data_IF_124450355542
#
_entry.id   IF_124450355542
#
_cell.length_a   1.000
_cell.length_b   1.000
_cell.length_c   1.000
_cell.angle_alpha   90.00
_cell.angle_beta   90.00
_cell.angle_gamma   90.00
#
_symmetry.space_group_name_H-M   'P 1'
#
loop_
_entity.id
_entity.type
_entity.pdbx_description
1 polymer ?
#
# COMPACT_ATOMS: atom_id res chain seq x y z
N UNK A 1 -32.44 35.33 28.15
CA UNK A 1 -31.17 36.13 28.83
C UNK A 1 -30.95 34.89 29.71
N UNK A 2 -29.28 34.63 29.35
CA UNK A 2 -28.72 33.78 30.50
C UNK A 2 -28.87 32.19 31.31
N UNK A 3 -28.75 31.25 31.29
CA UNK A 3 -26.87 30.84 31.13
C UNK A 3 -27.14 29.18 31.46
N UNK A 4 -25.94 28.50 31.53
CA UNK A 4 -25.45 27.00 32.13
C UNK A 4 -25.33 26.90 33.42
N UNK A 5 -25.81 25.83 33.71
CA UNK A 5 -24.36 24.81 34.31
C UNK A 5 -24.90 23.91 34.97
N UNK A 6 -24.21 22.85 34.66
CA UNK A 6 -23.97 20.88 35.41
C UNK A 6 -23.14 20.78 35.19
N UNK A 7 -22.82 20.50 36.96
CA UNK A 7 -21.58 19.47 37.63
C UNK A 7 -22.64 18.71 38.37
N UNK A 8 -22.27 17.22 38.23
CA UNK A 8 -20.75 16.23 38.40
C UNK A 8 -20.96 14.87 38.27
N UNK A 9 -20.21 14.40 37.89
CA UNK A 9 -20.17 12.68 38.07
C UNK A 9 -19.92 12.22 39.55
N UNK A 10 -19.75 10.75 39.78
CA UNK A 10 -18.71 10.32 39.33
C UNK A 10 -19.21 8.65 39.14
N UNK A 11 -18.58 7.82 38.24
CA UNK A 11 -17.63 6.36 38.16
C UNK A 11 -18.67 4.84 38.92
N UNK A 12 -18.37 4.39 37.73
CA UNK A 12 -17.40 3.15 37.64
C UNK A 12 -17.12 2.39 36.00
N UNK A 13 -16.35 2.52 35.80
CA UNK A 13 -15.09 1.94 35.64
C UNK A 13 -15.01 0.83 34.54
N UNK A 14 -14.52 1.07 33.17
CA UNK A 14 -14.52 0.09 32.20
C UNK A 14 -12.70 0.16 31.52
N UNK A 15 -12.02 -0.65 32.04
CA UNK A 15 -10.62 -0.87 32.35
C UNK A 15 -10.12 -0.40 30.45
N UNK A 16 -9.57 0.58 30.28
CA UNK A 16 -8.49 0.90 29.42
C UNK A 16 -7.17 0.25 29.46
N UNK A 17 -7.16 -0.99 28.39
CA UNK A 17 -5.75 -1.51 27.84
C UNK A 17 -5.01 0.37 27.72
N UNK A 18 -3.79 -0.12 27.93
CA UNK A 18 -2.74 1.16 27.62
C UNK A 18 -2.37 1.77 26.35
N UNK A 19 -2.82 2.27 26.45
CA UNK A 19 -2.23 3.20 24.84
C UNK A 19 -0.76 3.35 24.72
N UNK A 20 0.01 2.99 24.04
CA UNK A 20 1.69 3.27 23.98
C UNK A 20 1.46 4.86 24.04
N UNK A 21 2.70 5.41 25.06
CA UNK A 21 2.98 6.34 25.36
C UNK A 21 3.33 7.87 24.09
N UNK A 22 2.99 8.49 24.64
CA UNK A 22 3.01 9.69 23.70
C UNK A 22 4.35 10.25 23.34
N UNK A 23 4.11 10.36 22.07
CA UNK A 23 5.36 11.05 21.15
C UNK A 23 4.78 12.54 21.34
N UNK A 24 5.05 13.26 22.19
CA UNK A 24 4.40 14.95 22.52
C UNK A 24 5.36 15.61 22.21
N UNK A 25 5.71 15.56 20.87
CA UNK A 25 6.43 16.48 20.32
C UNK A 25 6.48 16.66 18.84
N UNK A 26 5.76 16.12 17.81
CA UNK A 26 5.62 16.18 16.52
C UNK A 26 4.34 17.06 16.74
N UNK A 27 4.64 18.65 16.96
CA UNK A 27 3.44 19.27 15.81
C UNK A 27 3.27 18.36 14.52
N UNK A 28 1.56 18.68 14.20
CA UNK A 28 0.84 18.07 13.49
C UNK A 28 1.35 19.07 11.97
N UNK A 29 2.89 18.12 11.46
CA UNK A 29 2.52 18.36 9.96
C UNK A 29 1.49 17.87 8.96
N UNK A 30 0.58 18.93 9.41
CA UNK A 30 -0.47 19.15 8.32
C UNK A 30 -0.52 19.78 7.64
N UNK A 31 0.77 18.49 6.71
CA UNK A 31 1.45 19.30 5.06
C UNK A 31 0.18 19.68 4.35
N UNK A 32 -0.41 21.08 4.43
CA UNK A 32 -1.37 21.62 3.28
C UNK A 32 -0.30 21.55 2.15
N UNK A 33 -0.02 20.28 1.85
CA UNK A 33 0.65 20.47 0.33
C UNK A 33 -0.29 21.33 -0.82
N UNK A 34 -0.73 22.40 -0.51
CA UNK A 34 -1.39 23.04 -1.75
C UNK A 34 -0.76 23.30 -3.32
N UNK A 35 0.07 22.63 -3.63
CA UNK A 35 1.18 22.43 -4.55
C UNK A 35 1.03 20.80 -5.68
N UNK A 36 0.45 20.08 -4.68
CA UNK A 36 0.17 18.56 -5.24
C UNK A 36 -0.08 18.65 -6.16
N UNK A 37 0.48 18.09 -7.37
CA UNK A 37 0.63 18.29 -8.80
C UNK A 37 1.46 17.65 -10.03
N UNK A 38 1.55 17.03 -11.32
CA UNK A 38 2.38 16.45 -11.77
C UNK A 38 3.14 18.14 -12.41
N UNK A 39 4.71 18.12 -12.66
CA UNK A 39 5.19 19.01 -12.75
C UNK A 39 5.65 19.73 -11.73
N UNK A 40 4.80 20.17 -10.25
CA UNK A 40 5.07 20.38 -9.35
C UNK A 40 6.24 20.41 -8.34
N UNK A 41 6.82 21.61 -7.54
CA UNK A 41 7.97 21.37 -6.49
C UNK A 41 7.77 21.33 -5.34
N UNK A 42 7.47 20.06 -4.74
CA UNK A 42 7.55 19.74 -3.61
C UNK A 42 8.22 20.54 -2.63
N UNK A 43 8.36 21.26 -1.90
CA UNK A 43 9.03 22.10 -1.05
C UNK A 43 8.71 21.73 0.25
N UNK A 44 9.43 20.68 0.85
CA UNK A 44 9.60 20.38 2.70
C UNK A 44 10.06 20.79 3.58
N UNK A 45 9.88 21.93 4.30
CA UNK A 45 10.06 22.72 5.06
C UNK A 45 10.55 21.36 7.00
N UNK A 46 11.04 21.06 6.79
CA UNK A 46 11.78 19.92 8.11
C UNK A 46 11.77 20.39 8.95
N UNK A 47 11.38 20.22 10.29
CA UNK A 47 11.52 20.80 11.75
C UNK A 47 12.66 21.00 11.94
N UNK A 48 13.75 20.22 11.83
CA UNK A 48 15.47 19.83 11.89
C UNK A 48 16.06 20.37 11.13
N UNK A 49 17.03 20.88 11.28
CA UNK A 49 18.33 21.83 10.88
C UNK A 49 18.71 20.95 9.32
N UNK A 50 17.72 20.25 8.72
CA UNK A 50 18.47 19.28 7.90
C UNK A 50 18.43 19.69 6.40
N UNK A 51 17.78 20.65 6.30
CA UNK A 51 17.99 21.25 5.36
C UNK A 51 16.60 21.38 4.54
N UNK A 52 16.54 22.24 3.46
CA UNK A 52 15.22 22.45 2.44
C UNK A 52 15.06 21.51 1.20
N UNK A 53 14.15 20.11 1.36
CA UNK A 53 14.36 19.47 0.44
C UNK A 53 12.99 20.14 -0.92
N UNK A 54 13.74 20.17 -1.79
CA UNK A 54 12.71 20.26 -2.91
C UNK A 54 12.42 18.65 -4.00
N UNK A 55 11.47 18.52 -4.01
CA UNK A 55 11.16 17.55 -4.75
C UNK A 55 10.53 17.50 -5.91
N UNK A 56 10.93 17.82 -7.18
CA UNK A 56 10.00 17.73 -7.89
C UNK A 56 9.22 16.43 -8.81
N UNK A 57 7.75 16.46 -9.03
CA UNK A 57 7.04 15.47 -9.01
C UNK A 57 7.37 15.62 -10.88
N UNK A 58 7.39 14.00 -11.42
CA UNK A 58 7.15 14.12 -12.70
C UNK A 58 6.41 14.16 -13.63
N UNK A 59 6.29 14.86 -14.17
CA UNK A 59 4.91 15.18 -14.68
C UNK A 59 4.29 13.83 -15.57
N UNK A 60 4.69 13.05 -15.85
CA UNK A 60 3.67 11.13 -15.79
C UNK A 60 3.96 10.70 -14.56
N UNK A 61 3.14 10.64 -13.86
CA UNK A 61 3.08 9.00 -12.99
C UNK A 61 3.71 7.79 -13.04
N UNK A 62 3.90 7.80 -14.15
CA UNK A 62 4.58 6.21 -15.18
C UNK A 62 5.95 6.49 -14.45
N UNK A 63 6.56 7.49 -14.89
CA UNK A 63 8.36 8.04 -14.50
C UNK A 63 8.38 7.22 -12.48
N UNK A 64 7.49 7.94 -12.03
CA UNK A 64 7.23 7.69 -10.35
C UNK A 64 7.13 5.87 -10.60
N UNK A 65 6.58 4.93 -10.50
CA UNK A 65 6.21 4.19 -10.42
C UNK A 65 7.34 3.21 -11.34
N UNK A 66 8.33 3.58 -12.30
CA UNK A 66 9.50 2.81 -12.73
C UNK A 66 10.93 2.71 -12.13
N UNK A 67 10.77 4.19 -11.50
CA UNK A 67 11.72 4.74 -10.64
C UNK A 67 11.63 4.12 -9.52
N UNK A 68 10.25 3.64 -8.99
CA UNK A 68 10.23 3.38 -7.60
C UNK A 68 10.30 2.00 -7.21
N UNK A 69 9.72 1.03 -8.72
CA UNK A 69 9.42 -0.22 -8.70
C UNK A 69 9.78 -1.52 -9.40
N UNK A 70 10.33 -0.84 -10.85
CA UNK A 70 10.96 -1.30 -12.01
C UNK A 70 12.04 -2.25 -11.65
N UNK A 71 13.38 -1.29 -10.93
CA UNK A 71 14.52 -1.49 -10.54
C UNK A 71 14.16 -3.28 -9.84
N UNK A 72 13.57 -2.67 -8.21
CA UNK A 72 13.11 -4.04 -7.34
C UNK A 72 12.66 -5.37 -8.16
N UNK A 73 11.81 -4.81 -9.14
CA UNK A 73 11.07 -6.34 -9.86
C UNK A 73 12.12 -7.09 -11.04
N UNK A 74 12.57 -6.54 -12.25
CA UNK A 74 13.84 -6.46 -12.69
C UNK A 74 14.76 -7.06 -12.66
N UNK A 75 15.74 -6.71 -10.98
CA UNK A 75 16.65 -7.43 -10.44
C UNK A 75 16.11 -8.80 -10.25
N UNK A 76 14.88 -9.32 -9.61
CA UNK A 76 14.69 -10.54 -8.90
C UNK A 76 14.14 -11.34 -9.73
N UNK A 77 13.48 -11.31 -10.97
CA UNK A 77 13.03 -11.99 -11.72
C UNK A 77 13.57 -12.57 -13.04
N UNK A 78 13.95 -14.11 -13.29
CA UNK A 78 14.55 -14.67 -14.11
C UNK A 78 13.56 -13.87 -15.37
N UNK A 79 14.24 -14.31 -16.78
CA UNK A 79 13.91 -14.29 -17.87
C UNK A 79 12.64 -14.92 -17.92
N UNK A 80 12.99 -16.40 -17.92
CA UNK A 80 11.84 -17.17 -18.36
C UNK A 80 10.54 -17.15 -17.51
N UNK A 81 11.12 -16.73 -16.20
CA UNK A 81 9.62 -16.55 -15.33
C UNK A 81 8.63 -15.17 -15.79
N UNK A 82 9.62 -14.31 -15.93
CA UNK A 82 9.33 -13.00 -16.58
C UNK A 82 8.22 -13.21 -18.11
N UNK A 83 8.69 -14.09 -18.77
CA UNK A 83 7.93 -14.32 -20.20
C UNK A 83 6.76 -15.00 -19.43
N UNK A 84 6.93 -16.04 -18.88
CA UNK A 84 5.47 -17.02 -18.27
C UNK A 84 4.98 -15.69 -17.80
N UNK A 85 4.90 -15.20 -17.05
CA UNK A 85 4.29 -14.24 -16.58
C UNK A 85 3.55 -12.77 -16.66
N UNK A 86 4.46 -12.20 -17.83
CA UNK A 86 3.81 -11.36 -18.75
C UNK A 86 2.91 -12.11 -19.80
N UNK A 87 3.23 -13.43 -20.10
CA UNK A 87 1.74 -14.00 -21.04
C UNK A 87 0.78 -14.39 -20.09
N UNK A 88 0.83 -14.80 -18.69
CA UNK A 88 -0.07 -15.06 -18.09
C UNK A 88 -1.22 -13.68 -17.95
N UNK A 89 -0.49 -12.46 -17.78
CA UNK A 89 -0.98 -11.17 -17.43
C UNK A 89 -1.63 -10.67 -18.91
N UNK A 90 -1.41 -10.82 -19.82
CA UNK A 90 -1.70 -10.37 -21.32
C UNK A 90 -2.63 -11.66 -21.22
N UNK A 91 -2.87 -12.44 -21.13
CA UNK A 91 -3.85 -13.93 -21.00
C UNK A 91 -4.88 -13.74 -20.13
N UNK A 92 -4.91 -12.55 -19.20
CA UNK A 92 -5.39 -12.26 -17.90
C UNK A 92 -6.43 -13.06 -17.45
N UNK A 93 -4.99 -13.97 -17.05
CA UNK A 93 -4.76 -14.98 -15.62
C UNK A 93 -4.50 -14.67 -14.60
N UNK A 94 -5.28 -15.54 -13.46
CA UNK A 94 -4.95 -14.75 -12.07
C UNK A 94 -3.59 -15.40 -11.97
N UNK A 95 -2.65 -13.98 -11.22
CA UNK A 95 -0.99 -14.09 -10.75
C UNK A 95 -1.17 -13.66 -9.03
N UNK A 96 -0.53 -14.96 -8.94
CA UNK A 96 -0.57 -14.30 -7.18
C UNK A 96 1.15 -14.26 -6.79
N UNK A 97 1.66 -13.26 -6.45
CA UNK A 97 2.94 -12.98 -5.83
C UNK A 97 3.03 -13.47 -4.18
N UNK A 98 3.82 -14.47 -3.61
CA UNK A 98 4.36 -14.42 -2.49
C UNK A 98 5.84 -14.24 -2.23
N UNK A 99 5.97 -13.39 -1.14
CA UNK A 99 7.18 -13.00 -0.78
C UNK A 99 6.88 -12.42 0.85
N UNK A 100 7.72 -13.13 1.58
CA UNK A 100 7.87 -12.21 3.35
C UNK A 100 8.78 -11.03 3.23
N UNK A 101 9.20 -10.30 1.93
CA UNK A 101 9.88 -8.81 2.06
C UNK A 101 8.37 -8.29 1.35
N UNK A 102 7.34 -7.03 2.09
CA UNK A 102 6.40 -6.44 1.93
C UNK A 102 6.85 -5.11 0.59
N UNK A 103 8.01 -4.55 0.60
CA UNK A 103 8.81 -4.00 -0.10
C UNK A 103 8.79 -4.18 -1.13
N UNK A 104 9.61 -5.84 -1.34
CA UNK A 104 9.73 -6.12 -2.84
C UNK A 104 8.85 -7.01 -3.18
N UNK A 105 7.43 -7.16 -2.33
CA UNK A 105 6.18 -7.75 -2.54
C UNK A 105 5.48 -6.87 -3.48
N UNK A 106 5.22 -6.03 -3.00
CA UNK A 106 4.61 -4.29 -3.31
C UNK A 106 5.93 -4.00 -4.89
N UNK A 107 7.18 -3.92 -4.74
CA UNK A 107 7.33 -3.54 -6.18
C UNK A 107 6.88 -4.17 -6.98
N UNK A 108 7.21 -5.56 -6.87
CA UNK A 108 6.96 -7.01 -7.85
C UNK A 108 5.51 -6.90 -8.53
N UNK A 109 4.62 -6.59 -7.59
CA UNK A 109 3.27 -5.94 -8.28
C UNK A 109 2.66 -5.04 -8.93
N UNK A 110 3.19 -3.89 -8.66
CA UNK A 110 3.18 -3.02 -9.27
C UNK A 110 4.14 -2.48 -10.42
N UNK A 111 5.12 -3.17 -10.31
CA UNK A 111 6.21 -3.75 -11.66
C UNK A 111 5.42 -3.99 -12.38
N UNK A 112 4.70 -5.13 -12.36
CA UNK A 112 3.86 -5.85 -13.54
C UNK A 112 2.80 -4.21 -13.96
N UNK A 113 2.07 -3.53 -13.61
CA UNK A 113 1.21 -2.53 -13.92
C UNK A 113 1.81 -1.93 -14.98
N UNK A 114 3.17 -1.61 -14.73
CA UNK A 114 4.27 -0.76 -15.90
C UNK A 114 4.81 -1.57 -17.14
N UNK A 115 4.66 -3.02 -16.43
CA UNK A 115 5.25 -3.76 -17.77
C UNK A 115 4.47 -4.10 -18.87
N UNK A 116 2.94 -4.00 -18.48
CA UNK A 116 1.57 -4.45 -19.53
C UNK A 116 1.03 -3.20 -20.08
N UNK A 117 2.21 -2.03 -19.98
CA UNK A 117 1.73 -0.90 -20.73
C UNK A 117 2.06 -0.96 -22.45
N UNK A 118 1.39 -0.47 -23.07
CA UNK A 118 0.11 0.67 -23.06
C UNK A 118 -1.57 -0.05 -22.52
N UNK A 119 -1.65 -1.43 -22.27
CA UNK A 119 -2.35 -2.00 -21.63
C UNK A 119 -2.52 -1.52 -20.25
N UNK A 120 -3.84 -1.21 -19.48
CA UNK A 120 -4.43 -1.18 -18.50
C UNK A 120 -4.78 -2.40 -17.94
N UNK A 121 -4.21 -3.31 -16.56
CA UNK A 121 -5.13 -4.10 -15.74
C UNK A 121 -6.53 -3.40 -15.67
N UNK A 122 -7.45 -4.31 -15.65
CA UNK A 122 -8.85 -4.24 -15.62
C UNK A 122 -9.95 -5.19 -14.31
N UNK A 123 -8.48 -5.41 -13.90
CA UNK A 123 -9.42 -6.44 -13.02
C UNK A 123 -8.52 -6.33 -11.56
N UNK A 124 -9.03 -7.43 -10.11
CA UNK A 124 -8.60 -6.72 -9.13
C UNK A 124 -6.91 -6.78 -9.30
N UNK A 125 -6.62 -5.62 -8.56
CA UNK A 125 -5.02 -5.16 -7.76
C UNK A 125 -4.89 -5.49 -6.66
N UNK A 126 -4.29 -5.77 -5.95
CA UNK A 126 -3.63 -5.68 -5.24
C UNK A 126 -2.54 -5.85 -4.28
N UNK A 127 -1.87 -4.66 -3.95
CA UNK A 127 -0.09 -5.03 -4.16
C UNK A 127 0.32 -6.12 -2.70
N UNK A 128 -0.57 -5.64 -1.82
CA UNK A 128 -0.38 -6.62 -0.82
C UNK A 128 -1.39 -6.94 -0.02
N UNK A 129 -2.25 -7.78 0.27
CA UNK A 129 -3.12 -8.34 0.78
C UNK A 129 -3.46 -8.37 2.07
N UNK A 130 -3.69 -7.40 2.77
CA UNK A 130 -4.31 -7.97 4.50
C UNK A 130 -4.74 -9.14 4.67
N UNK A 131 -4.30 -9.74 5.76
CA UNK A 131 -4.97 -10.95 6.41
C UNK A 131 -6.74 -11.28 6.12
N UNK A 132 -7.53 -10.08 6.46
CA UNK A 132 -8.43 -9.94 6.98
C UNK A 132 -9.56 -10.23 5.83
N UNK A 133 -8.71 -9.87 4.43
CA UNK A 133 -9.23 -9.73 2.88
C UNK A 133 -8.90 -10.65 2.55
N UNK A 134 -8.49 -12.42 3.10
CA UNK A 134 -7.96 -13.37 2.36
C UNK A 134 -8.79 -14.42 1.15
N UNK A 135 -10.28 -14.40 1.93
CA UNK A 135 -11.43 -14.81 1.37
C UNK A 135 -11.00 -14.09 -0.46
N UNK A 136 -10.94 -12.79 -0.55
CA UNK A 136 -10.36 -12.54 -2.27
C UNK A 136 -9.94 -13.26 -2.80
N UNK A 137 -8.91 -14.36 -2.64
CA UNK A 137 -7.94 -14.86 -3.65
C UNK A 137 -9.16 -16.28 -3.98
N UNK A 138 -10.14 -16.56 -3.61
CA UNK A 138 -11.52 -17.24 -4.02
C UNK A 138 -12.31 -17.18 -5.44
N UNK A 139 -12.00 -15.57 -5.19
CA UNK A 139 -12.89 -14.80 -6.30
C UNK A 139 -12.79 -15.32 -7.88
N UNK A 140 -13.40 -15.90 -8.64
CA UNK A 140 -13.51 -16.22 -10.16
C UNK A 140 -13.00 -15.24 -10.87
N UNK A 141 -12.87 -14.29 -10.60
CA UNK A 141 -12.27 -13.08 -11.15
C UNK A 141 -10.73 -13.50 -11.59
N UNK A 142 -10.40 -12.60 -12.67
CA UNK A 142 -8.91 -12.21 -12.57
C UNK A 142 -8.40 -11.57 -11.85
N UNK A 143 -7.02 -11.94 -11.43
CA UNK A 143 -6.64 -10.66 -10.14
C UNK A 143 -5.16 -10.99 -10.27
N UNK A 144 -4.29 -9.87 -9.80
CA UNK A 144 -3.27 -9.90 -9.44
C UNK A 144 -2.66 -9.05 -7.90
N UNK A 145 -2.42 -10.33 -7.35
CA UNK A 145 -2.24 -9.95 -5.49
C UNK A 145 -0.94 -10.50 -5.20
N UNK A 146 -0.52 -9.72 -4.50
CA UNK A 146 0.99 -9.90 -3.25
C UNK A 146 0.05 -10.75 -2.14
N UNK A 147 1.00 -11.40 -1.50
CA UNK A 147 0.40 -11.99 -0.14
C UNK A 147 1.80 -12.30 0.31
N UNK A 148 1.99 -11.73 1.99
CA UNK A 148 3.59 -12.12 2.59
C UNK A 148 3.56 -13.24 2.91
N UNK A 149 2.34 -14.15 3.31
CA UNK A 149 2.96 -15.55 3.87
C UNK A 149 1.15 -16.41 3.10
N UNK A 150 1.94 -17.78 3.08
CA UNK A 150 0.93 -18.63 2.21
C UNK A 150 0.35 -19.32 2.95
N UNK A 151 0.55 -18.82 4.37
CA UNK A 151 -0.57 -19.80 5.70
C UNK A 151 -1.68 -18.71 6.07
N UNK A 152 -1.66 -17.55 5.23
CA UNK A 152 -2.33 -16.74 5.78
C UNK A 152 -3.86 -17.15 4.80
N UNK A 153 -3.35 -17.80 3.73
CA UNK A 153 -4.58 -17.88 2.45
C UNK A 153 -5.20 -19.71 2.74
N UNK A 154 -4.11 -20.07 3.84
CA UNK A 154 -4.29 -21.37 4.17
C UNK A 154 -5.65 -21.93 5.02
N UNK A 155 -5.17 -20.68 6.18
CA UNK A 155 -6.17 -20.40 6.95
C UNK A 155 -7.66 -20.05 6.66
N UNK A 156 -8.05 -19.16 6.05
CA UNK A 156 -8.92 -18.58 5.14
C UNK A 156 -10.12 -19.82 4.98
N UNK A 157 -8.88 -20.69 3.84
CA UNK A 157 -9.50 -21.96 3.47
C UNK A 157 -10.38 -22.86 4.06
N UNK A 158 -9.58 -23.20 5.48
CA UNK A 158 -9.98 -23.81 6.49
C UNK A 158 -11.34 -23.13 6.86
N UNK A 159 -11.83 -21.77 6.79
CA UNK A 159 -12.52 -21.31 7.75
C UNK A 159 -14.43 -21.71 7.39
N UNK A 160 -13.95 -21.70 5.51
CA UNK A 160 -14.89 -21.89 5.02
C UNK A 160 -15.67 -23.33 4.86
N UNK A 161 -14.97 -24.65 5.90
CA UNK A 161 -15.19 -25.71 5.92
C UNK A 161 -15.79 -26.57 6.77
N UNK A 162 -16.58 -25.79 7.64
CA UNK A 162 -17.22 -25.72 9.45
C UNK A 162 -18.48 -25.48 8.82
#
# INVERSE_FOLDING_TARGET
>A
MKSCCATSSPSSRCRRSQRPREISSTKSLSCRLNNFGPGKKLKLETPSNIGRFVYMMPENEFYSDIMWHGQFFLNRIDFDSFYYLLTAVLLEKSVMFVCSNLNMLSSMVNGFRILIRPFKWCHLFIAILPNLLSDYVYAPQPMLIGVADINDIIEAAQSEAC
#
